data_IF_266339448780
#
_entry.id   IF_266339448780
#
_cell.length_a   1.000
_cell.length_b   1.000
_cell.length_c   1.000
_cell.angle_alpha   90.00
_cell.angle_beta   90.00
_cell.angle_gamma   90.00
#
_symmetry.space_group_name_H-M   'P 1'
#
loop_
_entity.id
_entity.type
_entity.pdbx_description
1 polymer ?
#
# COMPACT_ATOMS: atom_id res chain seq x y z
N UNK A 1 -8.70 -3.66 -0.76
CA UNK A 1 -9.91 -4.23 -0.61
C UNK A 1 -9.98 -5.45 -1.37
N UNK A 2 -10.66 -5.68 -2.54
CA UNK A 2 -11.28 -6.47 -3.67
C UNK A 2 -10.81 -6.55 -4.54
N UNK A 3 -9.40 -5.34 -5.06
CA UNK A 3 -8.91 -5.27 -6.42
C UNK A 3 -9.81 -5.45 -8.06
N UNK A 4 -11.18 -5.38 -7.81
CA UNK A 4 -11.74 -5.67 -8.97
C UNK A 4 -11.98 -4.65 -9.94
N UNK A 5 -11.65 -2.98 -9.57
CA UNK A 5 -12.20 -2.10 -10.28
C UNK A 5 -10.70 -2.00 -11.54
N UNK A 6 -10.99 -1.25 -12.82
CA UNK A 6 -10.54 -0.99 -13.42
C UNK A 6 -9.08 -0.40 -13.72
N UNK A 7 -9.31 0.99 -12.67
CA UNK A 7 -8.14 1.76 -12.36
C UNK A 7 -7.21 1.12 -11.36
N UNK A 8 -7.18 0.39 -10.27
CA UNK A 8 -6.25 -0.40 -9.76
C UNK A 8 -5.44 -2.10 -10.71
N UNK A 9 -6.56 -2.13 -12.32
CA UNK A 9 -6.06 -3.18 -12.87
C UNK A 9 -5.04 -2.96 -13.93
N UNK A 10 -5.37 -1.64 -14.59
CA UNK A 10 -4.54 -0.78 -15.46
C UNK A 10 -3.32 -0.42 -14.47
N UNK A 11 -3.83 0.41 -13.49
CA UNK A 11 -2.41 0.75 -12.77
C UNK A 11 -0.86 -0.37 -12.80
N UNK A 12 -1.69 -1.95 -12.05
CA UNK A 12 -1.10 -2.66 -11.72
C UNK A 12 -0.18 -3.34 -13.43
N UNK A 13 -0.99 -3.31 -14.47
CA UNK A 13 -0.54 -3.68 -15.73
C UNK A 13 0.15 -2.85 -16.40
N UNK A 14 0.02 -1.80 -16.44
CA UNK A 14 0.85 -0.72 -16.68
C UNK A 14 2.11 -0.71 -16.09
N UNK A 15 2.41 -0.42 -14.92
CA UNK A 15 3.58 -0.79 -14.32
C UNK A 15 4.39 -2.68 -14.44
N UNK A 16 3.89 -3.20 -14.17
CA UNK A 16 4.27 -4.70 -14.70
C UNK A 16 4.73 -4.64 -16.61
N UNK A 17 3.78 -3.71 -17.50
CA UNK A 17 4.44 -3.54 -18.91
C UNK A 17 5.59 -2.51 -19.08
N UNK A 18 6.06 -1.49 -17.94
CA UNK A 18 7.18 -0.96 -17.30
C UNK A 18 8.41 -1.55 -17.10
N UNK A 19 8.11 -3.15 -16.76
CA UNK A 19 9.22 -3.69 -16.13
C UNK A 19 9.20 -3.84 -14.28
N UNK A 20 8.31 -2.82 -13.57
CA UNK A 20 8.19 -2.72 -12.78
C UNK A 20 7.83 -3.96 -12.05
N UNK A 21 8.35 -4.61 -10.72
CA UNK A 21 8.15 -5.27 -9.31
C UNK A 21 6.69 -4.64 -9.16
N UNK A 22 5.63 -5.68 -9.18
CA UNK A 22 4.29 -5.26 -8.94
C UNK A 22 3.56 -5.91 -7.40
N UNK A 23 3.85 -5.40 -6.20
CA UNK A 23 3.16 -5.61 -4.75
C UNK A 23 1.40 -5.07 -4.83
N UNK A 24 1.15 -6.14 -4.87
CA UNK A 24 -0.91 -5.89 -4.75
C UNK A 24 -0.75 -6.03 -3.02
N UNK A 25 -1.68 -5.26 -2.10
CA UNK A 25 -2.27 -5.78 -1.31
C UNK A 25 -3.89 -5.79 -1.18
N UNK A 26 -4.44 -7.26 -0.89
CA UNK A 26 -5.71 -7.02 -1.45
C UNK A 26 -6.43 -7.77 -0.40
N UNK A 27 -7.64 -8.06 -0.05
CA UNK A 27 -8.45 -8.97 0.32
C UNK A 27 -8.58 -10.61 -0.20
N UNK A 28 -7.90 -11.75 -0.41
CA UNK A 28 -7.84 -12.38 -1.25
C UNK A 28 -8.98 -13.16 -1.15
N UNK A 29 -9.94 -13.38 0.16
CA UNK A 29 -10.95 -13.63 -0.17
C UNK A 29 -12.03 -12.91 -0.85
N UNK A 30 -12.00 -12.08 -0.13
CA UNK A 30 -13.02 -11.15 -1.11
C UNK A 30 -12.90 -10.84 -2.33
N UNK A 31 -11.46 -11.00 -2.33
CA UNK A 31 -10.97 -10.58 -4.36
C UNK A 31 -12.15 -11.57 -5.10
N UNK A 32 -11.65 -12.89 -4.63
CA UNK A 32 -12.16 -14.28 -5.13
C UNK A 32 -13.46 -14.38 -5.27
N UNK A 33 -14.13 -14.02 -4.19
CA UNK A 33 -15.47 -13.98 -4.46
C UNK A 33 -16.12 -13.17 -5.54
N UNK A 34 -15.67 -11.38 -6.03
CA UNK A 34 -16.32 -10.57 -6.59
C UNK A 34 -16.05 -10.70 -7.99
N UNK A 35 -16.91 -10.77 -8.96
CA UNK A 35 -16.57 -10.78 -10.57
C UNK A 35 -15.55 -9.43 -10.53
N UNK A 36 -15.01 -9.48 -11.58
CA UNK A 36 -13.79 -8.29 -12.28
C UNK A 36 -15.22 -7.39 -13.00
N UNK A 37 -14.45 -5.80 -12.91
CA UNK A 37 -15.46 -4.99 -13.38
C UNK A 37 -14.15 -4.52 -14.70
N UNK A 38 -13.48 -5.00 -14.90
CA UNK A 38 -12.64 -4.46 -15.78
C UNK A 38 -12.72 -5.40 -17.30
N UNK A 39 -12.82 -5.00 -18.45
CA UNK A 39 -13.02 -5.71 -19.61
C UNK A 39 -12.00 -6.71 -19.90
N UNK A 40 -10.79 -7.07 -19.23
CA UNK A 40 -9.96 -8.22 -19.47
C UNK A 40 -10.63 -9.23 -18.38
N UNK A 41 -11.74 -9.18 -17.66
CA UNK A 41 -11.90 -10.35 -16.38
C UNK A 41 -11.26 -10.16 -15.47
N UNK A 42 -9.81 -9.79 -15.82
CA UNK A 42 -8.73 -9.96 -14.35
C UNK A 42 -8.94 -9.23 -13.60
N UNK A 43 -8.88 -9.54 -12.31
CA UNK A 43 -8.32 -8.50 -10.96
C UNK A 43 -7.06 -8.56 -10.82
N UNK A 44 -6.93 -7.52 -9.67
CA UNK A 44 -5.41 -6.69 -9.18
C UNK A 44 -4.37 -7.53 -9.16
N UNK A 45 -5.00 -8.89 -8.63
CA UNK A 45 -3.87 -10.03 -7.91
C UNK A 45 -3.35 -10.72 -8.72
N UNK A 46 -4.23 -11.02 -10.08
CA UNK A 46 -3.62 -11.48 -11.28
C UNK A 46 -2.45 -10.76 -11.99
N UNK A 47 -2.29 -9.65 -11.96
CA UNK A 47 -1.29 -9.06 -12.37
C UNK A 47 -0.13 -8.46 -11.58
N UNK A 48 -0.18 -8.87 -10.29
CA UNK A 48 0.52 -8.73 -9.35
C UNK A 48 1.92 -10.05 -8.97
N UNK A 49 3.52 -9.69 -8.88
CA UNK A 49 4.57 -10.31 -8.91
C UNK A 49 4.50 -10.74 -7.19
N UNK A 50 4.20 -10.13 -6.48
CA UNK A 50 3.52 -10.34 -5.03
C UNK A 50 2.27 -10.06 -4.61
N UNK A 51 1.82 -10.69 -3.73
CA UNK A 51 0.45 -10.76 -3.15
C UNK A 51 0.16 -10.65 -1.89
N UNK A 52 -0.12 -9.43 -1.33
CA UNK A 52 -0.35 -10.11 0.17
C UNK A 52 -1.63 -9.78 0.55
N UNK A 53 -2.09 -10.68 1.38
CA UNK A 53 -3.32 -10.74 1.75
C UNK A 53 -3.63 -10.17 3.29
N UNK A 54 -4.52 -9.48 3.01
CA UNK A 54 -4.79 -8.42 4.33
C UNK A 54 -6.06 -8.81 5.30
N UNK A 55 -6.32 -10.30 4.85
CA UNK A 55 -6.96 -11.11 5.65
C UNK A 55 -8.65 -10.53 6.51
N UNK A 56 -8.72 -9.02 5.45
CA UNK A 56 -10.06 -8.42 5.82
C UNK A 56 -11.51 -9.36 5.63
N UNK A 57 -12.43 -9.13 6.18
CA UNK A 57 -13.83 -9.44 6.09
C UNK A 57 -14.29 -9.16 4.56
N UNK A 58 -15.03 -10.05 4.10
CA UNK A 58 -16.01 -9.48 2.95
C UNK A 58 -16.96 -8.27 3.62
N UNK A 59 -16.85 -7.33 2.46
CA UNK A 59 -17.63 -5.89 2.37
C UNK A 59 -16.80 -5.29 2.95
N UNK A 60 -15.43 -5.48 4.21
CA UNK A 60 -14.80 -4.59 4.26
C UNK A 60 -15.23 -3.89 5.82
N UNK A 61 -15.90 -4.68 6.35
CA UNK A 61 -16.44 -4.34 7.77
C UNK A 61 -16.54 -6.25 8.90
N UNK A 62 -16.29 -5.22 10.37
CA UNK A 62 -15.95 -6.86 10.77
C UNK A 62 -16.83 -6.88 12.25
N UNK A 63 -17.72 -5.42 12.70
CA UNK A 63 -18.49 -5.72 13.89
C UNK A 63 -19.84 -5.86 13.36
N UNK A 64 -20.77 -6.64 13.35
CA UNK A 64 -21.92 -6.11 13.03
C UNK A 64 -23.37 -5.75 14.44
N UNK A 65 -23.91 -5.26 14.04
CA UNK A 65 -24.91 -3.97 15.03
C UNK A 65 -26.56 -5.01 14.97
N UNK A 66 -26.99 -4.82 15.84
CA UNK A 66 -28.70 -5.46 16.05
C UNK A 66 -29.51 -4.85 14.92
N UNK A 67 -29.60 -3.50 14.85
CA UNK A 67 -30.60 -3.15 14.06
C UNK A 67 -29.99 -2.56 12.80
N UNK A 68 -28.98 -2.69 12.29
CA UNK A 68 -28.29 -2.50 10.59
C UNK A 68 -28.11 -3.67 9.96
N UNK A 69 -28.53 -3.78 8.17
CA UNK A 69 -28.37 -4.64 7.66
C UNK A 69 -26.66 -4.72 7.12
N UNK A 70 -25.65 -3.82 7.27
CA UNK A 70 -24.44 -3.76 7.34
C UNK A 70 -23.53 -3.54 7.99
N UNK A 71 -22.21 -4.40 8.38
CA UNK A 71 -21.49 -4.42 9.41
C UNK A 71 -20.59 -2.85 9.42
N UNK A 72 -19.83 -2.46 10.97
CA UNK A 72 -19.07 -0.93 10.87
C UNK A 72 -17.88 -1.88 11.00
N UNK A 73 -16.63 -0.95 11.40
CA UNK A 73 -15.33 -1.48 11.45
C UNK A 73 -15.11 -1.83 10.43
N UNK A 74 -14.26 -1.13 9.12
CA UNK A 74 -13.40 -1.42 8.13
C UNK A 74 -12.00 -1.86 8.55
N UNK A 75 -12.28 -3.09 8.34
CA UNK A 75 -10.23 -3.86 8.41
C UNK A 75 -9.43 -3.12 7.64
N UNK A 76 -9.57 -2.82 6.53
CA UNK A 76 -8.79 -3.10 5.54
C UNK A 76 -7.84 -1.40 5.61
N UNK A 77 -7.95 -0.43 6.26
CA UNK A 77 -7.16 0.78 6.52
C UNK A 77 -6.35 0.22 7.57
N UNK A 78 -6.51 -0.28 9.11
CA UNK A 78 -5.83 -0.38 9.91
C UNK A 78 -4.78 -1.50 9.34
N UNK A 79 -4.92 -2.51 8.44
CA UNK A 79 -4.43 -3.46 8.47
C UNK A 79 -3.38 -3.42 7.85
N UNK A 80 -3.71 -2.63 6.65
CA UNK A 80 -3.04 -2.30 4.86
C UNK A 80 -2.34 -1.09 5.61
N UNK A 81 -2.26 0.38 6.61
CA UNK A 81 -1.52 0.59 7.33
C UNK A 81 -0.34 -0.22 7.90
N UNK A 82 -0.60 -1.43 8.96
CA UNK A 82 0.13 -1.96 9.37
C UNK A 82 1.42 -2.96 8.48
N UNK A 83 0.34 -3.15 7.46
CA UNK A 83 0.93 -3.93 6.65
C UNK A 83 2.50 -3.20 6.11
N UNK A 84 1.64 -1.78 5.06
CA UNK A 84 3.03 -0.83 4.56
C UNK A 84 3.75 -0.51 5.61
N UNK A 85 3.44 -0.45 6.83
CA UNK A 85 4.54 0.12 7.78
C UNK A 85 5.76 -0.77 8.02
N UNK A 86 5.36 -2.20 8.32
CA UNK A 86 6.27 -3.16 8.58
C UNK A 86 6.93 -3.23 7.63
N UNK A 87 6.12 -3.54 5.88
CA UNK A 87 7.18 -3.15 4.79
C UNK A 87 8.40 -2.08 4.69
N UNK A 88 7.96 -0.80 5.48
CA UNK A 88 9.08 0.28 5.43
C UNK A 88 9.74 0.29 6.46
N UNK A 89 9.44 -0.42 7.39
CA UNK A 89 10.45 -0.79 8.42
C UNK A 89 11.65 -2.16 7.88
N UNK A 90 10.90 -2.70 7.80
CA UNK A 90 12.22 -4.05 6.76
C UNK A 90 12.86 -3.25 5.86
N UNK A 91 12.30 -2.63 4.79
CA UNK A 91 13.02 -2.20 3.46
C UNK A 91 14.16 -1.13 3.78
N UNK A 92 13.74 -0.50 5.51
CA UNK A 92 14.71 0.70 5.80
C UNK A 92 15.92 -0.08 6.86
N UNK A 93 15.92 -1.06 7.14
CA UNK A 93 16.36 -2.12 8.48
C UNK A 93 17.97 -2.53 6.74
N UNK A 94 17.17 -3.13 5.99
CA UNK A 94 17.93 -3.89 5.39
C UNK A 94 18.50 -2.93 4.40
N UNK A 95 18.16 -1.88 3.82
CA UNK A 95 19.18 -0.51 3.61
C UNK A 95 20.01 -0.33 4.56
N UNK A 96 20.07 0.14 5.53
CA UNK A 96 20.70 0.24 6.72
C UNK A 96 22.41 -0.44 7.15
N UNK A 97 21.52 -2.07 6.64
CA UNK A 97 22.58 -2.78 7.39
C UNK A 97 23.38 -3.18 5.72
N UNK A 98 22.88 -2.75 4.56
CA UNK A 98 23.73 -2.71 3.24
C UNK A 98 24.35 -1.67 2.63
N UNK A 99 24.33 -0.17 3.49
CA UNK A 99 24.95 0.84 2.95
C UNK A 99 25.80 0.65 4.54
N UNK A 100 26.52 -0.04 5.32
CA UNK A 100 27.27 -0.10 6.77
C UNK A 100 26.80 0.91 7.80
N UNK A 101 25.73 1.28 7.80
CA UNK A 101 25.14 2.40 8.61
C UNK A 101 25.02 3.63 8.06
N UNK A 102 24.85 4.16 6.56
CA UNK A 102 25.02 5.35 6.08
C UNK A 102 23.09 5.45 6.29
N UNK A 103 23.32 7.27 6.50
CA UNK A 103 22.13 7.64 7.24
C UNK A 103 21.04 7.45 6.02
N UNK A 104 19.79 6.67 6.16
CA UNK A 104 18.41 6.32 5.58
C UNK A 104 17.56 7.38 5.96
N UNK A 105 17.34 8.28 4.09
CA UNK A 105 16.50 9.19 4.53
C UNK A 105 15.03 8.98 4.69
N UNK A 106 15.08 9.09 5.95
CA UNK A 106 13.56 8.82 6.52
C UNK A 106 13.01 10.02 7.13
N UNK A 107 11.85 10.80 6.84
CA UNK A 107 11.26 11.88 7.39
C UNK A 107 11.66 11.99 8.89
N UNK A 108 11.60 13.06 9.59
CA UNK A 108 11.44 13.39 10.86
C UNK A 108 9.69 14.00 10.81
N UNK A 109 9.21 12.89 12.22
CA UNK A 109 8.29 13.88 12.51
C UNK A 109 7.78 15.52 12.98
N UNK A 110 6.83 15.96 12.54
CA UNK A 110 6.85 17.16 12.44
C UNK A 110 7.00 18.17 13.72
N UNK A 111 6.70 17.11 14.90
CA UNK A 111 7.20 17.23 16.51
C UNK A 111 8.35 16.93 17.26
N UNK A 112 9.16 17.21 16.35
CA UNK A 112 10.63 16.50 16.93
C UNK A 112 10.99 18.21 16.82
N UNK A 113 12.03 18.46 17.85
CA UNK A 113 12.91 19.94 17.78
C UNK A 113 13.68 19.72 16.28
N UNK A 114 13.92 20.73 15.87
CA UNK A 114 14.66 20.21 14.38
C UNK A 114 13.74 19.44 13.21
N UNK A 115 13.49 18.95 13.31
CA UNK A 115 12.55 17.86 12.42
C UNK A 115 12.41 18.36 10.91
N UNK A 116 11.83 19.88 10.87
CA UNK A 116 11.85 20.58 9.77
C UNK A 116 12.84 20.93 9.15
N UNK A 117 14.06 21.43 9.92
CA UNK A 117 14.97 21.15 9.19
C UNK A 117 15.50 19.84 8.16
N UNK A 118 15.24 18.86 9.43
CA UNK A 118 15.85 17.64 8.76
C UNK A 118 15.10 17.26 7.21
N UNK A 119 14.00 17.60 7.73
CA UNK A 119 13.12 17.18 6.61
C UNK A 119 13.29 18.04 5.35
N UNK A 120 13.48 19.31 5.02
CA UNK A 120 13.73 20.19 3.97
C UNK A 120 15.18 19.81 3.73
N UNK A 121 16.15 19.63 4.17
CA UNK A 121 17.26 18.89 3.25
C UNK A 121 17.08 17.66 3.05
N UNK A 122 16.50 16.69 3.54
CA UNK A 122 16.12 15.37 2.97
C UNK A 122 15.13 15.55 1.35
N UNK A 123 13.93 16.84 1.33
CA UNK A 123 13.24 16.93 0.22
C UNK A 123 14.01 17.36 -0.62
N UNK A 124 15.26 18.41 -0.68
CA UNK A 124 15.67 19.21 -1.42
C UNK A 124 16.66 17.98 -2.42
N UNK A 125 17.34 17.15 -1.20
CA UNK A 125 18.53 16.13 -2.02
C UNK A 125 17.49 14.84 -2.91
N UNK A 126 16.22 14.70 -2.57
CA UNK A 126 15.04 13.64 -3.38
C UNK A 126 13.62 14.27 -4.15
N UNK A 127 13.64 15.83 -4.42
CA UNK A 127 12.57 16.24 -4.97
C UNK A 127 12.59 16.30 -6.56
N UNK A 128 13.65 15.50 -7.25
CA UNK A 128 13.78 15.65 -8.62
C UNK A 128 12.88 14.20 -8.60
N UNK A 129 12.67 13.08 -7.84
CA UNK A 129 12.59 11.70 -7.96
C UNK A 129 10.75 11.57 -7.25
N UNK A 130 10.39 13.04 -7.27
CA UNK A 130 9.34 12.51 -6.61
C UNK A 130 8.13 13.46 -7.46
N UNK A 131 7.24 12.39 -8.66
CA UNK A 131 6.97 12.95 -9.73
C UNK A 131 4.95 13.88 -9.36
N UNK A 132 4.88 13.92 -8.53
CA UNK A 132 3.37 14.08 -7.96
C UNK A 132 3.40 15.75 -7.70
N UNK A 133 2.24 16.59 -8.22
CA UNK A 133 2.44 17.80 -8.10
C UNK A 133 0.78 17.74 -6.99
N UNK A 134 1.17 18.57 -5.92
CA UNK A 134 -0.51 19.19 -4.86
C UNK A 134 -0.32 20.53 -5.10
#
# INVERSE_FOLDING_TARGET
VSGRNPVTIEMANTAKLKGATVIGITNMSYSKEVTSRHPSGKKMYDLCDIVIDNHGEIGDACISLENAPQKVAPTSTVVGATILNSIFSEAAKLISEATNGEMVPIFASANMDHGDEFNKKLFNNYKEVIHYKY
#
